data_IF_035500747954
#
_entry.id   IF_035500747954
#
_cell.length_a   1.000
_cell.length_b   1.000
_cell.length_c   1.000
_cell.angle_alpha   90.00
_cell.angle_beta   90.00
_cell.angle_gamma   90.00
#
_symmetry.space_group_name_H-M   'P 1'
#
loop_
_entity.id
_entity.type
_entity.pdbx_description
1 polymer ?
#
# COMPACT_ATOMS: atom_id res chain seq x y z
N UNK A 1 -4.23 7.13 -21.24
CA UNK A 1 -3.92 8.88 -20.71
C UNK A 1 -5.33 9.25 -20.23
N UNK A 2 -6.06 9.83 -20.86
CA UNK A 2 -7.18 10.06 -20.40
C UNK A 2 -8.12 9.31 -19.03
N UNK A 3 -8.26 7.94 -20.19
CA UNK A 3 -8.96 6.98 -19.11
C UNK A 3 -8.17 6.35 -18.18
N UNK A 4 -6.85 6.86 -18.04
CA UNK A 4 -6.10 6.11 -16.79
C UNK A 4 -6.87 7.27 -15.91
N UNK A 5 -5.79 8.45 -16.31
CA UNK A 5 -6.47 9.60 -15.52
C UNK A 5 -8.23 9.50 -14.52
N UNK A 6 -8.68 9.21 -15.32
CA UNK A 6 -10.36 9.50 -15.34
C UNK A 6 -10.58 8.11 -13.87
N UNK A 7 -9.89 6.94 -14.38
CA UNK A 7 -10.37 5.94 -13.76
C UNK A 7 -9.44 6.19 -12.03
N UNK A 8 -7.92 6.90 -12.49
CA UNK A 8 -7.81 7.07 -10.83
C UNK A 8 -8.67 8.16 -9.88
N UNK A 9 -9.37 8.95 -10.25
CA UNK A 9 -9.40 10.33 -10.13
C UNK A 9 -11.12 9.38 -9.44
N UNK A 10 -12.09 8.66 -9.86
CA UNK A 10 -13.04 7.48 -10.13
C UNK A 10 -12.94 6.93 -8.55
N UNK A 11 -11.50 6.44 -8.81
CA UNK A 11 -11.25 5.10 -7.86
C UNK A 11 -11.20 6.09 -6.48
N UNK A 12 -10.59 7.18 -6.69
CA UNK A 12 -10.01 8.54 -5.49
C UNK A 12 -12.04 8.91 -4.87
N UNK A 13 -12.87 9.39 -5.63
CA UNK A 13 -14.03 9.31 -4.99
C UNK A 13 -14.71 8.42 -4.76
N UNK A 14 -14.79 7.38 -5.18
CA UNK A 14 -15.39 6.60 -4.60
C UNK A 14 -14.44 5.97 -3.47
N UNK A 15 -12.89 6.33 -2.88
CA UNK A 15 -12.66 5.64 -1.95
C UNK A 15 -13.00 7.09 -0.63
N UNK A 16 -13.60 7.95 -1.23
CA UNK A 16 -13.52 8.74 0.00
C UNK A 16 -14.83 8.92 0.34
N UNK A 17 -15.63 8.24 -0.99
CA UNK A 17 -17.37 8.15 -0.70
C UNK A 17 -17.74 7.07 0.43
N UNK A 18 -16.99 5.97 -0.13
CA UNK A 18 -16.82 4.67 0.96
C UNK A 18 -16.49 4.91 2.23
N UNK A 19 -15.46 5.62 2.44
CA UNK A 19 -14.98 6.17 3.63
C UNK A 19 -15.98 6.72 4.40
N UNK A 20 -16.82 7.22 3.94
CA UNK A 20 -18.00 8.56 4.65
C UNK A 20 -18.95 7.65 4.86
N UNK A 21 -19.13 6.87 3.93
CA UNK A 21 -20.52 5.65 4.34
C UNK A 21 -19.91 4.80 5.17
N UNK A 22 -18.57 4.55 5.06
CA UNK A 22 -18.40 3.32 6.26
C UNK A 22 -18.91 3.84 7.60
N UNK A 23 -18.03 4.82 7.91
CA UNK A 23 -17.74 5.38 9.26
C UNK A 23 -19.31 6.55 9.58
N UNK A 24 -20.42 6.72 8.94
CA UNK A 24 -21.26 6.97 9.41
C UNK A 24 -22.35 5.98 9.44
N UNK A 25 -22.26 4.59 8.74
CA UNK A 25 -23.45 4.54 9.31
C UNK A 25 -22.94 3.16 10.38
N UNK A 26 -23.91 2.57 11.10
CA UNK A 26 -24.14 1.39 12.14
C UNK A 26 -24.39 0.03 11.20
N UNK A 27 -23.06 -0.93 11.42
CA UNK A 27 -23.03 -1.72 10.49
C UNK A 27 -23.16 -3.27 11.95
N UNK A 28 -23.76 -4.24 11.17
CA UNK A 28 -23.78 -5.48 12.33
C UNK A 28 -22.76 -5.98 13.12
N UNK A 29 -22.81 -6.64 14.10
CA UNK A 29 -21.03 -6.87 14.67
C UNK A 29 -19.96 -7.67 13.95
N UNK A 30 -20.60 -8.10 13.16
CA UNK A 30 -19.27 -9.09 12.01
C UNK A 30 -18.64 -7.94 10.98
N UNK A 31 -19.17 -6.83 10.65
CA UNK A 31 -18.82 -6.00 9.75
C UNK A 31 -17.88 -4.75 10.84
N UNK A 32 -18.34 -4.66 12.12
CA UNK A 32 -17.77 -4.04 13.38
C UNK A 32 -16.54 -4.72 13.51
N UNK A 33 -16.49 -6.13 13.75
CA UNK A 33 -15.17 -6.07 13.97
C UNK A 33 -13.80 -6.69 12.57
N UNK A 34 -14.24 -6.46 11.60
CA UNK A 34 -13.56 -5.94 10.83
C UNK A 34 -13.20 -4.40 10.14
N UNK A 35 -13.46 -3.49 10.83
CA UNK A 35 -13.60 -1.89 10.98
C UNK A 35 -12.06 -1.75 10.29
N UNK A 36 -11.42 -2.32 11.33
CA UNK A 36 -9.87 -1.56 11.76
C UNK A 36 -9.30 -1.99 9.99
N UNK A 37 -9.26 -3.16 9.77
CA UNK A 37 -8.81 -3.93 8.96
C UNK A 37 -9.31 -3.55 7.65
N UNK A 38 -10.56 -3.05 7.05
CA UNK A 38 -11.00 -2.48 6.28
C UNK A 38 -10.51 -1.01 5.70
N UNK A 39 -10.42 -0.34 7.22
CA UNK A 39 -9.63 1.37 7.34
C UNK A 39 -8.51 1.11 6.86
N UNK A 40 -7.60 -0.20 7.28
CA UNK A 40 -6.16 -0.06 6.94
C UNK A 40 -5.72 -0.30 5.32
N UNK A 41 -7.30 -1.37 4.66
CA UNK A 41 -7.17 -1.61 3.33
C UNK A 41 -7.34 -0.23 2.47
N UNK A 42 -8.08 0.38 2.81
CA UNK A 42 -8.59 1.62 2.65
C UNK A 42 -7.24 2.75 2.56
N UNK A 43 -6.54 2.74 3.54
CA UNK A 43 -5.76 3.76 3.80
C UNK A 43 -4.06 3.45 3.10
N UNK A 44 -3.98 2.44 2.80
CA UNK A 44 -3.32 1.39 1.10
C UNK A 44 -3.39 1.65 0.23
N UNK A 45 -4.94 1.48 -0.31
CA UNK A 45 -5.13 1.80 -1.34
C UNK A 45 -5.11 3.33 -1.81
N UNK A 46 -5.60 4.61 -0.89
CA UNK A 46 -4.97 5.53 -0.74
C UNK A 46 -3.47 5.87 -1.10
N UNK A 47 -2.59 5.63 -0.68
CA UNK A 47 -1.52 5.37 -0.54
C UNK A 47 -0.47 4.47 -2.36
N UNK A 48 -1.75 4.25 -2.68
CA UNK A 48 -1.30 3.21 -4.25
C UNK A 48 -1.99 4.40 -5.18
N UNK A 49 -3.02 5.09 -4.96
CA UNK A 49 -3.88 6.02 -5.70
C UNK A 49 -2.71 7.17 -5.84
N UNK A 50 -1.75 7.93 -4.64
CA UNK A 50 -1.14 9.18 -4.67
C UNK A 50 0.38 8.21 -5.13
N UNK A 51 0.29 7.27 -5.22
CA UNK A 51 1.52 6.60 -6.02
C UNK A 51 1.60 6.86 -7.57
N UNK A 52 0.25 6.03 -7.83
CA UNK A 52 -0.22 6.10 -9.57
C UNK A 52 -0.15 7.77 -10.24
N UNK A 53 -1.00 8.82 -8.68
CA UNK A 53 -1.06 10.01 -9.36
C UNK A 53 0.17 10.63 -9.52
N UNK A 54 0.88 10.67 -8.92
CA UNK A 54 2.54 11.22 -9.02
C UNK A 54 3.22 10.74 -9.97
N UNK A 55 3.10 9.29 -10.37
CA UNK A 55 4.06 9.01 -11.31
C UNK A 55 3.15 9.86 -12.72
N UNK A 56 1.53 9.69 -12.76
CA UNK A 56 1.06 10.75 -13.94
C UNK A 56 1.85 11.66 -14.42
N UNK A 57 2.06 12.28 -12.94
CA UNK A 57 2.71 14.13 -13.06
C UNK A 57 4.05 14.01 -12.80
N UNK A 58 4.62 13.13 -12.72
CA UNK A 58 6.37 12.91 -13.25
C UNK A 58 6.75 12.46 -14.62
N UNK A 59 5.65 10.90 -15.15
CA UNK A 59 5.97 10.65 -16.45
C UNK A 59 5.49 11.59 -17.63
N UNK A 60 3.68 12.37 -16.93
CA UNK A 60 3.93 13.46 -18.47
C UNK A 60 4.04 14.62 -18.40
N UNK A 61 4.35 15.07 -17.13
CA UNK A 61 4.35 16.42 -17.15
C UNK A 61 5.71 17.03 -16.97
N UNK A 62 6.48 16.16 -16.45
CA UNK A 62 7.90 16.57 -15.85
C UNK A 62 9.09 16.28 -17.25
N UNK A 63 8.36 14.85 -17.35
CA UNK A 63 9.52 14.03 -18.36
C UNK A 63 9.40 14.01 -19.73
N UNK A 64 7.92 14.13 -19.77
CA UNK A 64 7.15 13.74 -21.39
C UNK A 64 7.34 12.95 -22.10
N UNK A 65 7.45 11.46 -20.85
CA UNK A 65 7.44 10.33 -21.58
C UNK A 65 6.91 9.61 -21.09
N UNK A 66 5.57 9.45 -21.90
CA UNK A 66 4.13 8.85 -21.71
C UNK A 66 4.16 7.57 -22.39
N UNK A 67 4.26 6.25 -21.85
CA UNK A 67 4.20 5.04 -22.49
C UNK A 67 2.78 4.84 -22.56
N UNK A 68 2.06 3.93 -23.50
CA UNK A 68 0.87 3.27 -23.26
C UNK A 68 1.10 1.82 -22.61
N UNK A 69 1.81 1.18 -22.97
CA UNK A 69 2.34 -0.19 -22.14
C UNK A 69 2.07 -0.05 -20.60
N UNK A 70 2.11 0.93 -19.82
CA UNK A 70 2.70 1.00 -18.27
C UNK A 70 0.43 0.94 -18.32
N UNK A 71 -0.21 1.67 -19.08
CA UNK A 71 -1.87 1.32 -18.26
C UNK A 71 -2.08 0.77 -17.54
N UNK A 72 -1.68 -0.91 -18.05
CA UNK A 72 -1.81 -1.96 -17.45
C UNK A 72 -1.65 -1.94 -15.34
N UNK A 73 -0.35 -1.45 -15.47
CA UNK A 73 0.11 -1.32 -14.32
C UNK A 73 -0.27 -0.46 -13.68
N UNK A 74 -0.72 0.96 -14.10
CA UNK A 74 -1.69 1.99 -13.44
C UNK A 74 -3.01 1.59 -12.64
N UNK A 75 -3.60 0.38 -13.84
CA UNK A 75 -4.85 -0.01 -13.40
C UNK A 75 -4.86 -1.05 -11.97
N UNK A 76 -3.77 -1.68 -12.10
CA UNK A 76 -3.35 -2.98 -11.19
C UNK A 76 -2.84 -2.44 -9.96
N UNK A 77 -2.07 -1.20 -10.20
CA UNK A 77 -1.43 -0.73 -9.02
C UNK A 77 -2.21 -0.69 -7.23
N UNK A 78 -3.23 0.05 -7.76
CA UNK A 78 -4.25 0.67 -6.84
C UNK A 78 -4.70 -0.51 -5.90
N UNK A 79 -5.52 -1.61 -6.50
CA UNK A 79 -5.38 -3.31 -6.47
C UNK A 79 -4.68 -3.82 -5.59
N UNK A 80 -3.20 -3.78 -6.28
CA UNK A 80 -2.06 -4.52 -5.17
C UNK A 80 -1.92 -3.97 -3.84
N UNK A 81 -2.00 -2.12 -4.01
CA UNK A 81 -1.78 -1.71 -2.50
C UNK A 81 -3.15 -1.99 -2.03
N UNK A 82 -3.67 -2.51 -2.10
CA UNK A 82 -5.27 -2.99 -1.31
C UNK A 82 -5.19 -3.99 -0.71
N UNK A 83 -4.33 -5.22 -1.59
CA UNK A 83 -3.63 -6.37 -0.97
C UNK A 83 -2.97 -6.55 0.30
N UNK A 84 -1.65 -5.65 -0.17
CA UNK A 84 -1.22 -5.34 1.05
C UNK A 84 -1.22 -4.49 2.04
N UNK A 85 -1.91 -3.92 2.17
CA UNK A 85 -2.96 -3.05 3.53
C UNK A 85 -3.50 -3.70 4.07
N UNK A 86 -4.19 -5.13 4.04
CA UNK A 86 -4.83 -6.01 4.10
C UNK A 86 -3.59 -7.41 5.37
N UNK A 87 -2.25 -7.08 4.66
CA UNK A 87 -1.32 -8.03 4.77
C UNK A 87 -0.67 -7.05 6.04
N UNK A 88 -0.44 -5.90 5.56
CA UNK A 88 -0.11 -4.71 6.50
C UNK A 88 -0.18 -5.23 7.97
N UNK A 89 -1.41 -5.11 8.11
CA UNK A 89 -3.10 -5.29 9.27
C UNK A 89 -2.60 -6.19 9.75
N UNK A 90 -2.38 -7.71 9.18
CA UNK A 90 -2.65 -8.84 9.98
C UNK A 90 -1.04 -8.81 10.59
N UNK A 91 -0.01 -8.63 9.63
CA UNK A 91 1.69 -8.59 10.67
C UNK A 91 1.49 -7.70 11.91
N UNK A 92 0.94 -6.03 11.45
CA UNK A 92 0.77 -5.51 12.83
C UNK A 92 -0.03 -6.01 14.01
N UNK A 93 -1.03 -6.59 13.56
CA UNK A 93 -2.39 -7.55 14.63
C UNK A 93 -1.43 -8.78 15.14
N UNK A 94 -0.83 -9.46 14.04
CA UNK A 94 -0.29 -10.40 14.64
C UNK A 94 1.38 -10.31 15.59
N UNK A 95 1.59 -8.93 15.65
CA UNK A 95 2.62 -8.75 16.42
C UNK A 95 4.24 -8.73 15.55
N UNK A 96 4.31 -9.16 14.81
CA UNK A 96 5.45 -9.33 13.86
C UNK A 96 6.18 -8.07 13.16
N UNK A 97 5.23 -6.98 13.03
CA UNK A 97 5.68 -5.62 12.96
C UNK A 97 5.31 -4.75 14.24
N UNK A 98 6.26 -4.69 15.29
CA UNK A 98 6.10 -3.37 16.23
C UNK A 98 6.64 -1.76 15.86
N UNK A 99 5.53 -1.28 16.00
CA UNK A 99 5.22 -0.05 15.88
C UNK A 99 5.94 0.75 17.37
N UNK A 100 7.13 1.27 16.79
CA UNK A 100 8.10 1.72 18.75
C UNK A 100 7.62 2.95 18.26
N UNK A 101 6.29 3.28 18.71
CA UNK A 101 5.60 4.67 19.11
C UNK A 101 5.44 4.49 20.73
N UNK A 102 7.09 5.67 21.07
CA UNK A 102 7.00 5.74 22.06
C UNK A 102 5.79 6.32 23.04
N UNK A 103 5.61 5.93 24.53
CA UNK A 103 4.00 5.80 25.40
C UNK A 103 4.18 7.72 25.09
N UNK A 104 2.96 7.54 24.61
CA UNK A 104 1.63 8.68 25.13
C UNK A 104 0.30 8.24 24.66
N UNK A 105 -0.48 7.70 26.08
CA UNK A 105 -1.64 6.98 26.05
C UNK A 105 -2.73 8.31 24.97
N UNK A 106 -2.76 7.93 23.73
CA UNK A 106 -3.96 8.55 22.98
C UNK A 106 -2.94 7.87 20.80
N UNK A 107 -2.19 6.85 21.00
CA UNK A 107 -1.63 7.11 19.90
C UNK A 107 -2.57 6.37 18.83
N UNK A 108 -3.91 5.38 19.35
CA UNK A 108 -4.86 4.82 18.79
C UNK A 108 -4.87 4.57 17.64
N UNK A 109 -5.75 3.89 16.66
CA UNK A 109 -5.56 2.91 15.22
C UNK A 109 -4.78 3.69 14.22
N UNK A 110 -3.94 4.71 14.71
CA UNK A 110 -3.46 5.73 13.99
C UNK A 110 -1.77 5.00 13.15
N UNK A 111 -1.47 4.38 14.03
CA UNK A 111 -0.47 3.01 13.98
C UNK A 111 -0.33 2.53 12.94
N UNK A 112 -1.67 1.71 12.52
CA UNK A 112 -2.19 1.00 11.73
C UNK A 112 -2.37 1.33 10.22
N UNK A 113 -3.09 3.01 10.41
CA UNK A 113 -3.31 3.69 8.69
C UNK A 113 -2.26 4.48 8.43
N UNK A 114 -1.20 4.33 9.01
CA UNK A 114 0.55 5.09 8.47
C UNK A 114 0.86 3.59 8.10
N UNK A 115 1.31 2.48 8.81
CA UNK A 115 1.59 1.42 8.00
C UNK A 115 1.25 0.87 6.65
N UNK A 116 -0.45 0.82 7.33
CA UNK A 116 -0.89 0.48 6.34
C UNK A 116 -0.76 1.21 4.54
N UNK A 117 -0.84 2.65 4.83
CA UNK A 117 -0.89 3.74 4.10
C UNK A 117 0.45 3.99 3.25
N UNK A 118 1.82 3.89 3.96
CA UNK A 118 3.10 3.28 3.92
C UNK A 118 3.06 1.98 2.83
N UNK A 119 2.87 0.90 3.21
CA UNK A 119 2.46 0.09 2.53
C UNK A 119 2.18 -0.18 1.34
N UNK A 120 1.09 0.41 0.74
CA UNK A 120 0.13 0.53 -0.24
C UNK A 120 1.30 2.04 -1.58
N UNK A 121 1.67 2.69 -0.49
CA UNK A 121 2.61 3.64 -1.02
C UNK A 121 3.41 3.05 -2.08
N UNK A 122 3.69 2.04 -1.14
CA UNK A 122 5.59 1.39 -1.75
C UNK A 122 5.10 -0.14 -1.84
N UNK A 123 4.26 -0.90 -2.62
CA UNK A 123 3.93 -2.08 -2.60
C UNK A 123 5.48 -2.88 -2.77
N UNK A 124 6.54 -2.71 -3.39
CA UNK A 124 7.70 -3.02 -4.01
C UNK A 124 8.37 -3.53 -2.92
N UNK A 125 8.73 -2.45 -1.97
CA UNK A 125 9.81 -2.56 -0.80
C UNK A 125 9.03 -2.96 0.57
N UNK A 126 7.43 -2.88 0.35
CA UNK A 126 6.90 -3.55 1.55
C UNK A 126 6.72 -4.89 1.50
N UNK A 127 6.61 -5.68 0.14
CA UNK A 127 6.69 -6.91 -0.24
C UNK A 127 7.93 -7.48 0.26
N UNK A 128 9.17 -6.96 -0.38
CA UNK A 128 10.67 -7.34 0.14
C UNK A 128 10.98 -7.42 1.84
N UNK A 129 10.15 -6.31 2.37
CA UNK A 129 10.28 -6.77 4.36
C UNK A 129 9.35 -7.35 4.64
N UNK A 130 7.88 -8.05 3.77
CA UNK A 130 7.48 -9.28 3.89
C UNK A 130 7.97 -10.62 3.70
N UNK A 131 9.04 -10.22 2.76
CA UNK A 131 9.37 -11.79 2.28
C UNK A 131 10.89 -11.95 3.56
N UNK A 132 11.48 -10.57 4.14
CA UNK A 132 12.35 -10.64 5.38
C UNK A 132 11.97 -11.20 6.54
N UNK A 133 10.88 -10.78 7.12
CA UNK A 133 10.74 -11.68 7.80
C UNK A 133 9.85 -12.89 7.96
N UNK A 134 9.11 -13.47 6.76
CA UNK A 134 8.41 -14.57 6.73
C UNK A 134 10.16 -15.70 6.26
N UNK A 135 12.05 -15.19 6.05
CA UNK A 135 12.68 -15.81 5.81
C UNK A 135 13.58 -16.11 7.41
N UNK A 136 12.93 -14.95 8.44
CA UNK A 136 13.19 -14.67 9.21
C UNK A 136 12.68 -15.63 10.86
N UNK A 137 11.38 -15.43 10.11
CA UNK A 137 10.32 -16.40 11.17
C UNK A 137 9.92 -17.68 10.89
N UNK A 138 10.13 -18.42 9.89
CA UNK A 138 9.72 -19.65 8.82
C UNK A 138 10.79 -20.06 8.43
N UNK A 139 11.92 -19.16 8.25
CA UNK A 139 13.13 -19.78 7.16
C UNK A 139 12.75 -20.38 5.48
N UNK A 140 12.00 -19.44 4.93
CA UNK A 140 10.86 -19.68 3.67
C UNK A 140 12.05 -18.72 2.81
N UNK A 141 12.61 -19.11 1.73
CA UNK A 141 13.69 -18.37 0.76
C UNK A 141 12.76 -17.51 -0.09
N UNK A 142 13.68 -15.96 0.21
CA UNK A 142 12.70 -14.78 -0.69
C UNK A 142 12.55 -15.42 -2.40
N UNK A 143 11.51 -14.97 -2.84
CA UNK A 143 11.05 -15.01 -4.29
C UNK A 143 12.29 -13.81 -5.01
N UNK A 144 12.23 -15.03 -6.57
CA UNK A 144 13.21 -14.62 -7.13
C UNK A 144 13.15 -12.61 -7.60
N UNK A 145 12.06 -12.41 -7.38
CA UNK A 145 11.75 -10.80 -7.27
C UNK A 145 12.21 -10.10 -6.50
N UNK A 146 12.32 -10.46 -5.00
CA UNK A 146 12.93 -9.96 -4.49
C UNK A 146 14.94 -9.88 -4.37
N UNK A 147 15.73 -10.94 -4.88
CA UNK A 147 16.82 -11.19 -5.25
C UNK A 147 17.26 -10.14 -6.48
N UNK A 148 16.32 -10.00 -6.96
CA UNK A 148 16.33 -9.10 -8.42
C UNK A 148 16.62 -7.64 -7.96
N UNK A 149 15.83 -7.24 -7.12
CA UNK A 149 16.11 -6.02 -6.74
C UNK A 149 17.24 -6.10 -5.56
N UNK A 150 17.99 -6.34 -4.71
CA UNK A 150 18.75 -6.30 -4.14
C UNK A 150 20.54 -6.02 -5.17
N UNK A 151 20.40 -7.20 -6.05
CA UNK A 151 21.50 -7.23 -6.79
C UNK A 151 21.93 -5.22 -7.32
N UNK A 152 20.82 -4.81 -7.79
CA UNK A 152 20.29 -3.45 -8.31
C UNK A 152 21.28 -2.66 -7.79
N UNK A 153 20.77 -2.44 -5.97
CA UNK A 153 20.95 -1.84 -5.30
C UNK A 153 22.99 -2.05 -4.72
N UNK A 154 23.07 -3.61 -5.44
CA UNK A 154 24.88 -3.58 -4.98
C UNK A 154 25.42 -3.14 -6.27
N UNK A 155 25.13 -2.76 -7.28
CA UNK A 155 25.58 -2.15 -8.33
C UNK A 155 25.58 -0.88 -8.40
N UNK A 156 24.78 -0.27 -7.97
CA UNK A 156 24.95 1.14 -7.38
C UNK A 156 25.33 1.99 -6.62
N UNK A 157 26.00 0.97 -5.47
CA UNK A 157 27.14 1.28 -4.55
C UNK A 157 28.39 1.06 -4.68
N UNK A 158 28.94 0.40 -5.89
CA UNK A 158 30.21 -0.06 -6.56
C UNK A 158 29.94 0.75 -8.10
N UNK A 159 29.41 1.85 -8.22
CA UNK A 159 29.99 2.54 -9.44
C UNK A 159 30.19 4.35 -8.65
#
# INVERSE_FOLDING_TARGET
MKKVIFYEIFLLICLIIFFYCFNTYRFPTWVVNLKLSIQCVMMSMLGGLLYCIRAIYINKCVKNNWNKDWHLWYYLRPIASMIVGFLAYMFLKAGLLVLDASENHSSGDYGYFIIAFLAGLNVDKFMIRLEEVGKSMFGIEPSRMAKNLDIQKGEEIGS
#
